data_IF_391146678461
#
_entry.id   IF_391146678461
#
_cell.length_a   1.000
_cell.length_b   1.000
_cell.length_c   1.000
_cell.angle_alpha   90.00
_cell.angle_beta   90.00
_cell.angle_gamma   90.00
#
_symmetry.space_group_name_H-M   'P 1'
#
loop_
_entity.id
_entity.type
_entity.pdbx_description
1 polymer ?
#
# COMPACT_ATOMS: atom_id res chain seq x y z
N UNK A 1 -0.79 14.07 -3.21
CA UNK A 1 0.15 14.35 -2.46
C UNK A 1 1.26 13.70 -2.00
N UNK A 2 0.89 11.82 -1.78
CA UNK A 2 1.82 10.82 -2.39
C UNK A 2 2.60 9.48 -3.10
N UNK A 3 0.99 10.00 -4.48
CA UNK A 3 1.35 9.34 -5.42
C UNK A 3 3.05 9.15 -5.80
N UNK A 4 3.45 9.96 -5.82
CA UNK A 4 5.10 9.67 -6.49
C UNK A 4 6.01 9.57 -5.62
N UNK A 5 5.93 9.60 -4.03
CA UNK A 5 6.84 9.63 -3.28
C UNK A 5 7.64 7.95 -2.51
N UNK A 6 6.44 6.90 -3.23
CA UNK A 6 6.57 5.53 -3.15
C UNK A 6 7.02 5.12 -4.26
N UNK A 7 6.98 6.03 -5.42
CA UNK A 7 7.80 5.26 -6.67
C UNK A 7 8.86 4.78 -6.44
N UNK A 8 9.94 4.09 -5.98
CA UNK A 8 11.34 3.78 -6.60
C UNK A 8 11.52 3.46 -7.93
N UNK A 9 11.74 4.37 -8.33
CA UNK A 9 12.49 4.46 -9.54
C UNK A 9 12.92 3.11 -10.35
N UNK A 10 11.47 2.56 -10.83
CA UNK A 10 11.29 1.67 -12.03
C UNK A 10 10.14 1.86 -12.84
N UNK A 11 10.77 1.85 -14.12
CA UNK A 11 9.69 2.08 -15.09
C UNK A 11 8.51 1.06 -15.31
N UNK A 12 7.26 1.28 -15.08
CA UNK A 12 6.51 0.00 -15.29
C UNK A 12 5.00 0.67 -14.40
N UNK A 13 4.25 1.22 -15.20
CA UNK A 13 2.69 1.75 -15.10
C UNK A 13 2.29 0.90 -14.03
N UNK A 14 2.11 0.45 -12.82
CA UNK A 14 0.56 0.33 -12.51
C UNK A 14 0.64 -0.12 -10.54
N UNK A 15 0.28 1.18 -10.01
CA UNK A 15 -0.04 1.28 -8.51
C UNK A 15 1.24 0.62 -7.41
N UNK A 16 1.73 1.40 -6.92
CA UNK A 16 2.71 1.33 -5.92
C UNK A 16 3.11 -0.18 -5.18
N UNK A 17 3.74 -0.85 -6.02
CA UNK A 17 4.34 -2.06 -5.77
C UNK A 17 5.57 -2.09 -5.28
N UNK A 18 6.22 -2.09 -4.67
CA UNK A 18 7.54 -2.53 -4.83
C UNK A 18 8.08 -4.27 -4.93
N UNK A 19 8.88 -4.10 -5.99
CA UNK A 19 9.26 -5.86 -6.44
C UNK A 19 11.16 -6.07 -5.48
N UNK A 20 11.19 -6.76 -4.85
CA UNK A 20 12.66 -7.06 -4.25
C UNK A 20 13.22 -7.46 -6.09
N UNK A 21 14.47 -7.36 -5.68
CA UNK A 21 15.17 -7.33 -7.02
C UNK A 21 16.16 -9.17 -6.44
N UNK A 22 16.09 -9.37 -5.47
CA UNK A 22 16.70 -10.45 -5.25
C UNK A 22 15.84 -11.57 -5.17
N UNK A 23 15.00 -11.21 -5.10
CA UNK A 23 13.93 -12.34 -4.82
C UNK A 23 12.92 -12.75 -5.60
N UNK A 24 12.66 -11.21 -6.46
CA UNK A 24 11.42 -11.30 -7.15
C UNK A 24 10.51 -10.96 -6.68
N UNK A 25 10.06 -11.28 -5.48
CA UNK A 25 9.40 -10.85 -4.53
C UNK A 25 8.65 -9.47 -4.40
N UNK A 26 7.11 -9.06 -4.93
CA UNK A 26 6.21 -8.30 -4.77
C UNK A 26 5.67 -7.66 -3.10
N UNK A 27 5.91 -6.63 -3.05
CA UNK A 27 5.37 -5.97 -1.63
C UNK A 27 4.78 -4.39 -1.96
N UNK A 28 3.59 -4.66 -1.12
CA UNK A 28 2.42 -3.63 -1.00
C UNK A 28 2.56 -2.73 0.14
N UNK A 29 2.62 -1.14 0.39
CA UNK A 29 2.43 -0.68 1.72
C UNK A 29 0.88 -0.45 2.20
N UNK A 30 0.64 -0.80 3.71
CA UNK A 30 -0.50 -1.01 3.97
C UNK A 30 -0.40 -0.35 5.42
N UNK A 31 -1.52 -0.21 6.05
CA UNK A 31 -1.16 0.56 7.21
C UNK A 31 -1.78 -0.22 8.26
N UNK A 32 -2.00 -0.01 10.04
CA UNK A 32 -3.02 -0.37 10.46
C UNK A 32 -3.39 1.12 10.88
N UNK A 33 -5.40 1.47 11.04
CA UNK A 33 -5.53 2.41 11.31
C UNK A 33 -6.24 2.21 12.72
N UNK A 34 -7.23 3.39 13.25
CA UNK A 34 -7.63 3.49 14.42
C UNK A 34 -8.18 2.44 15.04
N UNK A 35 -9.11 1.94 14.02
CA UNK A 35 -9.45 0.61 14.31
C UNK A 35 -9.33 -0.81 14.39
N UNK A 36 -8.05 -0.73 14.04
CA UNK A 36 -7.17 -1.95 13.74
C UNK A 36 -7.82 -2.58 12.34
N UNK A 37 -8.04 -1.79 11.27
CA UNK A 37 -7.79 -2.66 10.53
C UNK A 37 -6.99 -1.82 9.52
N UNK A 38 -6.21 -3.59 8.67
CA UNK A 38 -5.18 -3.44 7.69
C UNK A 38 -5.87 -2.73 6.27
N UNK A 39 -5.49 -1.68 6.30
CA UNK A 39 -5.49 -0.44 4.29
C UNK A 39 -4.40 -0.14 3.57
N UNK A 40 -4.71 -0.38 2.09
CA UNK A 40 -3.27 -0.17 1.33
C UNK A 40 -3.37 1.96 1.64
N UNK A 41 -2.09 2.10 1.63
CA UNK A 41 -1.13 3.08 1.96
C UNK A 41 -1.87 4.12 0.49
N UNK A 42 -2.69 4.91 0.55
CA UNK A 42 -3.29 6.02 -0.65
C UNK A 42 -4.70 5.30 -1.23
N UNK A 43 -5.17 4.88 -0.21
CA UNK A 43 -6.88 4.48 -0.71
C UNK A 43 -7.64 5.71 -0.05
N UNK A 44 -7.26 6.55 1.13
CA UNK A 44 -8.00 7.69 1.97
C UNK A 44 -7.33 8.86 1.55
N UNK A 45 -7.63 9.75 1.67
CA UNK A 45 -7.57 11.18 1.98
C UNK A 45 -6.48 11.46 2.96
N UNK A 46 -5.43 12.15 2.78
CA UNK A 46 -3.91 12.27 3.63
C UNK A 46 -4.25 12.67 4.96
N UNK A 47 -5.39 13.72 5.33
CA UNK A 47 -5.87 13.80 6.65
C UNK A 47 -6.02 13.43 7.54
N UNK A 48 -6.89 11.91 6.73
CA UNK A 48 -7.79 10.68 7.71
C UNK A 48 -6.72 9.79 7.78
N UNK A 49 -5.35 9.90 6.80
CA UNK A 49 -4.44 8.55 6.97
C UNK A 49 -3.35 9.38 7.95
N UNK A 50 -3.28 10.50 8.22
CA UNK A 50 -2.17 10.90 9.48
C UNK A 50 -3.31 10.77 10.91
N UNK A 51 -4.32 11.01 10.71
CA UNK A 51 -4.93 11.00 11.72
C UNK A 51 -5.40 10.23 12.19
N UNK A 52 -5.51 8.60 11.57
CA UNK A 52 -5.72 6.94 11.79
C UNK A 52 -4.56 6.08 12.07
N UNK A 53 -3.50 6.33 11.44
CA UNK A 53 -2.64 5.62 10.81
C UNK A 53 -1.86 5.10 12.66
N UNK A 54 -2.05 3.91 12.86
CA UNK A 54 -0.87 3.55 13.88
C UNK A 54 0.39 2.49 13.98
N UNK A 55 0.30 2.05 12.43
CA UNK A 55 1.74 1.39 12.00
C UNK A 55 1.46 1.30 10.51
N UNK A 56 2.87 1.33 9.79
CA UNK A 56 3.06 0.94 8.61
C UNK A 56 3.76 -0.94 7.85
N UNK A 57 3.31 -1.22 7.41
CA UNK A 57 3.93 -2.36 6.52
C UNK A 57 4.15 -2.53 5.46
N UNK A 58 4.93 -3.05 5.03
CA UNK A 58 5.32 -3.91 3.42
C UNK A 58 4.93 -4.95 4.34
N UNK A 59 3.70 -5.32 3.08
CA UNK A 59 3.33 -6.95 3.07
C UNK A 59 3.65 -7.69 1.94
N UNK A 60 3.57 -8.68 1.71
CA UNK A 60 4.28 -9.29 0.38
C UNK A 60 2.30 -9.18 0.04
N UNK A 61 2.87 -9.19 -1.54
CA UNK A 61 1.19 -8.75 -2.04
C UNK A 61 0.33 -9.79 -2.09
N UNK A 62 1.05 -11.31 -2.26
CA UNK A 62 0.28 -12.80 -1.90
C UNK A 62 -0.62 -12.73 -0.67
N UNK A 63 -0.11 -11.55 0.50
CA UNK A 63 -0.61 -11.40 1.84
C UNK A 63 -1.51 -10.47 1.87
N UNK A 64 -1.64 -9.90 1.17
CA UNK A 64 -2.27 -8.27 1.28
C UNK A 64 -3.54 -8.66 0.17
N UNK A 65 -3.42 -9.71 -0.49
CA UNK A 65 -5.45 -9.90 -1.19
C UNK A 65 -6.52 -10.17 -0.98
N UNK A 66 -6.49 -9.90 0.37
CA UNK A 66 -8.09 -9.01 0.99
C UNK A 66 -8.19 -8.01 1.47
N UNK A 67 -7.63 -7.12 1.42
CA UNK A 67 -7.40 -5.66 1.89
C UNK A 67 -7.62 -4.86 0.70
N UNK A 68 -7.33 -5.09 -0.48
CA UNK A 68 -7.51 -4.20 -1.75
C UNK A 68 -8.97 -4.38 -2.02
N UNK A 69 -9.60 -2.64 -2.13
CA UNK A 69 -10.72 -2.84 -2.46
C UNK A 69 -11.03 -3.86 -3.81
N UNK A 70 -11.98 -4.34 -3.99
CA UNK A 70 -12.99 -5.53 -5.19
C UNK A 70 -13.42 -4.04 -5.96
N UNK A 71 -12.84 -3.78 -7.62
CA UNK A 71 -13.45 -3.02 -7.98
C UNK A 71 -14.69 -3.12 -8.54
N UNK A 72 -15.77 -2.25 -8.01
CA UNK A 72 -17.04 -2.17 -8.47
C UNK A 72 -17.63 -2.06 -9.92
N UNK A 73 -17.83 -3.11 -10.31
CA UNK A 73 -18.17 -3.70 -11.46
C UNK A 73 -18.99 -2.66 -12.48
#
# INVERSE_FOLDING_TARGET
MFAPCLAVRGEGELGSRLVDAATGAEYVPTYEDRDGDWMLVGDVPWKMFVESCKRIRLMKSSEAVNLAPRPSS
#
